data_IF_829501557697
#
_entry.id   IF_829501557697
#
_cell.length_a   1.000
_cell.length_b   1.000
_cell.length_c   1.000
_cell.angle_alpha   90.00
_cell.angle_beta   90.00
_cell.angle_gamma   90.00
#
_symmetry.space_group_name_H-M   'P 1'
#
loop_
_entity.id
_entity.type
_entity.pdbx_description
1 polymer ?
#
# COMPACT_ATOMS: atom_id res chain seq x y z
N UNK A 1 -43.73 0.00 -32.40
CA UNK A 1 -42.80 -0.99 -31.77
C UNK A 1 -41.50 0.03 -31.43
N UNK A 2 -41.42 0.11 -29.91
CA UNK A 2 -40.55 0.81 -29.30
C UNK A 2 -39.81 0.04 -28.55
N UNK A 3 -38.40 0.60 -28.84
CA UNK A 3 -37.19 -0.20 -28.84
C UNK A 3 -36.88 0.83 -27.44
N UNK A 4 -36.48 -0.14 -26.62
CA UNK A 4 -36.37 0.33 -24.95
C UNK A 4 -35.06 0.32 -25.01
N UNK A 5 -34.09 1.28 -25.30
CA UNK A 5 -32.78 0.97 -25.38
C UNK A 5 -32.10 0.87 -23.71
N UNK A 6 -31.36 -0.55 -23.51
CA UNK A 6 -31.04 -0.80 -21.78
C UNK A 6 -29.83 -0.05 -22.02
N UNK A 7 -29.34 0.94 -21.29
CA UNK A 7 -28.38 1.36 -20.74
C UNK A 7 -27.52 0.90 -20.24
N UNK A 8 -26.37 -0.31 -20.52
CA UNK A 8 -25.50 -0.98 -19.88
C UNK A 8 -24.40 -0.61 -19.22
N UNK A 9 -24.36 0.22 -18.03
CA UNK A 9 -23.48 1.29 -17.03
C UNK A 9 -22.23 -0.04 -16.33
N UNK A 10 -21.30 -0.02 -17.43
CA UNK A 10 -20.31 -0.95 -17.08
C UNK A 10 -19.52 -0.26 -15.95
N UNK A 11 -19.75 -0.49 -14.76
CA UNK A 11 -18.98 0.22 -13.43
C UNK A 11 -16.98 -0.47 -13.55
N UNK A 12 -16.42 0.16 -13.93
CA UNK A 12 -15.27 0.50 -13.56
C UNK A 12 -14.64 0.51 -12.28
N UNK A 13 -13.95 -0.83 -11.54
CA UNK A 13 -13.80 -0.29 -9.99
C UNK A 13 -12.82 0.45 -9.87
N UNK A 14 -12.66 1.83 -9.48
CA UNK A 14 -11.74 2.33 -9.05
C UNK A 14 -11.31 2.11 -7.59
N UNK A 15 -10.08 2.30 -7.27
CA UNK A 15 -10.06 1.56 -5.78
C UNK A 15 -9.78 2.62 -5.34
N UNK A 16 -10.23 3.36 -3.90
CA UNK A 16 -9.67 4.79 -3.61
C UNK A 16 -9.12 4.57 -1.84
N UNK A 17 -8.05 4.64 -1.24
CA UNK A 17 -7.73 4.66 -0.23
C UNK A 17 -6.85 5.97 0.56
N UNK A 18 -7.22 6.52 1.28
CA UNK A 18 -7.24 7.88 2.37
C UNK A 18 -5.48 7.58 2.93
N UNK A 19 -4.67 8.44 2.53
CA UNK A 19 -3.22 8.80 2.77
C UNK A 19 -3.10 9.66 4.19
N UNK A 20 -2.36 8.84 5.64
CA UNK A 20 -2.37 9.53 6.74
C UNK A 20 -0.69 9.35 6.60
N UNK A 21 -0.38 11.00 7.88
CA UNK A 21 0.84 10.40 8.22
C UNK A 21 0.86 9.52 9.29
N UNK A 22 2.07 9.64 10.43
CA UNK A 22 2.18 9.13 11.15
C UNK A 22 2.11 9.66 12.15
N UNK A 23 1.43 10.49 12.33
CA UNK A 23 0.48 11.41 13.28
C UNK A 23 -0.97 11.46 13.08
N UNK A 24 -1.18 10.97 12.03
CA UNK A 24 -2.31 10.13 11.88
C UNK A 24 -3.04 11.70 11.29
N UNK A 25 -2.44 12.76 10.98
CA UNK A 25 -2.81 13.74 9.86
C UNK A 25 -3.27 13.50 8.40
N UNK A 26 -4.34 13.60 7.94
CA UNK A 26 -4.70 13.46 6.51
C UNK A 26 -3.68 14.08 5.34
N UNK A 27 -2.97 13.45 4.70
CA UNK A 27 -2.13 14.03 3.40
C UNK A 27 -3.02 13.68 2.44
N UNK A 28 -4.01 13.29 1.86
CA UNK A 28 -4.29 13.01 0.63
C UNK A 28 -5.01 11.45 0.55
N UNK A 29 -5.01 11.19 -0.63
CA UNK A 29 -5.36 10.07 -1.34
C UNK A 29 -4.61 9.19 -2.28
N UNK A 30 -4.67 8.13 -2.93
CA UNK A 30 -4.34 7.69 -3.76
C UNK A 30 -5.71 7.07 -4.60
N UNK A 31 -5.20 6.40 -5.53
CA UNK A 31 -6.62 6.05 -6.35
C UNK A 31 -5.84 5.29 -7.80
N UNK A 32 -6.76 3.75 -7.28
CA UNK A 32 -6.19 2.85 -8.73
C UNK A 32 -7.09 2.50 -9.46
N UNK A 33 -6.82 3.28 -11.13
CA UNK A 33 -7.29 2.89 -11.93
C UNK A 33 -7.42 1.77 -12.51
N UNK A 34 -8.65 1.20 -13.61
CA UNK A 34 -9.18 -0.29 -14.07
C UNK A 34 -7.55 -0.28 -14.49
N UNK A 35 -6.65 0.63 -14.99
CA UNK A 35 -5.58 0.24 -16.38
C UNK A 35 -4.23 -0.46 -14.99
N UNK A 36 -4.42 -0.63 -13.75
CA UNK A 36 -3.38 -0.60 -13.02
C UNK A 36 -2.85 0.46 -12.39
N UNK A 37 -2.63 1.67 -12.87
CA UNK A 37 -2.33 3.09 -12.91
C UNK A 37 -2.96 3.32 -11.31
N UNK A 38 -1.94 3.88 -9.98
CA UNK A 38 -2.18 4.33 -8.73
C UNK A 38 -1.59 6.03 -8.71
N UNK A 39 -2.24 6.58 -8.68
CA UNK A 39 -2.40 8.06 -8.88
C UNK A 39 -2.19 8.50 -7.19
N UNK A 40 -1.43 9.09 -7.06
CA UNK A 40 -1.45 9.78 -5.48
C UNK A 40 -1.93 10.83 -5.84
N UNK A 41 -2.84 12.07 -4.49
CA UNK A 41 -3.18 13.32 -4.79
C UNK A 41 -2.93 13.71 -3.20
N UNK A 42 -2.36 15.03 -3.35
CA UNK A 42 -2.59 15.78 -1.79
C UNK A 42 -4.04 15.94 -1.33
N UNK A 43 -3.96 16.77 -0.08
CA UNK A 43 -5.19 17.05 0.31
C UNK A 43 -5.77 18.47 -0.67
N UNK A 44 -5.15 18.93 -1.43
CA UNK A 44 -5.87 20.15 -2.39
C UNK A 44 -6.58 18.96 -3.41
N UNK A 45 -6.56 17.92 -3.67
CA UNK A 45 -6.94 17.24 -5.33
C UNK A 45 -5.89 17.02 -5.74
N UNK A 46 -4.48 18.05 -6.11
CA UNK A 46 -3.35 18.35 -6.95
C UNK A 46 -2.53 16.73 -6.75
N UNK A 47 -2.35 16.32 -8.38
CA UNK A 47 -1.34 15.03 -8.28
C UNK A 47 -0.11 14.95 -8.06
N UNK A 48 0.32 14.17 -6.85
CA UNK A 48 1.83 14.50 -6.17
C UNK A 48 2.62 12.99 -7.44
N UNK A 49 1.94 12.85 -7.98
CA UNK A 49 2.54 11.59 -8.82
C UNK A 49 1.76 9.95 -9.10
N UNK A 50 2.36 9.13 -9.28
CA UNK A 50 2.24 7.84 -10.06
C UNK A 50 2.87 6.70 -10.21
N UNK A 51 2.18 5.63 -10.18
CA UNK A 51 3.10 4.38 -9.96
C UNK A 51 2.33 3.42 -10.81
N UNK A 52 2.87 2.33 -11.61
CA UNK A 52 2.22 1.64 -12.55
C UNK A 52 3.10 0.33 -12.21
N UNK A 53 2.58 -0.93 -11.71
CA UNK A 53 3.11 -2.22 -11.64
C UNK A 53 2.93 -3.33 -13.18
N UNK A 54 3.95 -3.48 -13.49
CA UNK A 54 4.11 -4.30 -14.76
C UNK A 54 4.71 -5.56 -14.65
N UNK A 55 4.95 -6.79 -14.35
CA UNK A 55 5.66 -7.64 -14.42
C UNK A 55 6.43 -8.30 -13.09
N UNK A 56 5.84 -7.52 -11.91
CA UNK A 56 6.07 -7.39 -10.51
C UNK A 56 7.09 -6.20 -10.37
N UNK A 57 7.36 -5.50 -11.38
CA UNK A 57 8.35 -4.27 -11.09
C UNK A 57 7.36 -3.26 -11.00
N UNK A 58 7.29 -1.80 -10.31
CA UNK A 58 6.56 -0.91 -10.19
C UNK A 58 7.70 0.58 -10.78
N UNK A 59 7.10 0.91 -11.50
CA UNK A 59 7.11 2.24 -12.03
C UNK A 59 6.42 3.49 -11.45
N UNK A 60 7.91 3.94 -11.14
CA UNK A 60 7.15 5.45 -10.52
C UNK A 60 7.39 7.12 -11.68
N UNK A 61 6.69 8.01 -11.69
CA UNK A 61 6.58 9.20 -12.26
C UNK A 61 5.89 9.85 -11.07
N UNK A 62 6.77 11.12 -11.67
CA UNK A 62 6.18 12.55 -11.05
C UNK A 62 4.88 12.72 -11.39
N UNK A 63 4.78 14.19 -10.74
CA UNK A 63 3.14 14.71 -10.72
C UNK A 63 2.81 15.01 -12.02
N UNK A 64 4.17 15.51 -12.65
CA UNK A 64 4.55 15.97 -14.55
C UNK A 64 4.61 14.21 -15.87
N UNK A 65 4.46 13.66 -14.88
CA UNK A 65 4.82 11.88 -15.75
C UNK A 65 6.48 11.80 -16.10
N UNK A 66 7.30 12.54 -15.55
CA UNK A 66 8.48 12.22 -15.54
C UNK A 66 8.96 11.02 -14.69
N UNK A 67 9.23 10.09 -15.47
CA UNK A 67 9.32 9.17 -15.12
C UNK A 67 11.07 9.15 -14.00
N UNK A 68 10.76 8.59 -12.56
CA UNK A 68 11.80 8.37 -11.36
C UNK A 68 12.01 7.72 -11.19
N UNK A 69 11.82 6.50 -11.44
CA UNK A 69 12.59 5.16 -11.44
C UNK A 69 11.86 4.19 -11.31
N UNK A 70 12.78 2.43 -11.02
CA UNK A 70 11.57 1.62 -10.96
C UNK A 70 11.77 0.85 -9.59
N UNK A 71 11.36 -0.11 -8.83
CA UNK A 71 11.77 -0.94 -8.07
C UNK A 71 10.93 -2.58 -8.04
N UNK A 72 11.69 -3.03 -8.31
CA UNK A 72 11.38 -4.97 -8.73
C UNK A 72 11.52 -5.45 -7.04
N UNK A 73 9.78 -5.84 -6.52
CA UNK A 73 10.02 -6.49 -5.44
C UNK A 73 10.50 -7.86 -5.66
N UNK A 74 11.56 -8.12 -5.22
CA UNK A 74 11.41 -9.84 -4.98
C UNK A 74 10.62 -10.22 -3.99
N UNK A 75 9.99 -10.80 -4.76
CA UNK A 75 9.09 -11.69 -4.52
C UNK A 75 9.55 -12.65 -3.17
N UNK A 76 10.32 -12.48 -2.48
CA UNK A 76 10.59 -13.21 -1.01
C UNK A 76 10.13 -12.19 -0.31
N UNK A 77 8.55 -12.61 -0.05
CA UNK A 77 7.97 -12.40 1.29
C UNK A 77 8.49 -12.18 2.56
N UNK A 78 8.99 -10.85 3.00
CA UNK A 78 9.90 -10.56 4.27
C UNK A 78 8.63 -11.53 5.52
N UNK A 79 10.37 -12.19 6.14
CA UNK A 79 9.50 -13.15 7.00
C UNK A 79 8.87 -12.75 7.99
N UNK A 80 7.39 -13.17 7.98
CA UNK A 80 6.85 -12.63 9.08
C UNK A 80 7.33 -13.02 10.67
N UNK A 81 7.49 -11.64 11.23
CA UNK A 81 7.99 -11.54 11.96
C UNK A 81 6.99 -12.29 13.48
N UNK A 82 6.94 -13.50 13.53
CA UNK A 82 6.09 -14.11 14.56
C UNK A 82 6.68 -13.87 15.81
N UNK A 83 7.85 -13.05 15.98
CA UNK A 83 8.22 -13.16 17.53
C UNK A 83 7.35 -12.17 18.65
N UNK A 84 6.45 -13.16 19.08
CA UNK A 84 5.51 -12.63 20.28
C UNK A 84 6.91 -12.07 21.15
N UNK A 85 7.37 -11.08 21.39
CA UNK A 85 7.87 -10.64 22.70
C UNK A 85 7.11 -10.96 24.06
N UNK A 86 7.53 -12.39 24.07
CA UNK A 86 7.32 -13.24 25.64
C UNK A 86 8.31 -12.22 26.33
N UNK A 87 7.64 -11.76 28.03
CA UNK A 87 8.44 -11.17 28.57
C UNK A 87 9.79 -12.14 28.67
N UNK A 88 11.13 -11.90 28.60
CA UNK A 88 12.72 -12.38 29.41
C UNK A 88 12.12 -13.07 30.59
N UNK A 89 12.23 -14.22 30.68
CA UNK A 89 12.41 -14.81 31.68
C UNK A 89 13.68 -14.89 32.75
N UNK A 90 13.57 -14.00 33.63
CA UNK A 90 14.46 -13.64 34.42
C UNK A 90 15.84 -14.71 35.09
N UNK A 91 16.89 -14.51 35.25
CA UNK A 91 17.58 -15.37 35.74
C UNK A 91 17.19 -16.35 36.77
N UNK A 92 17.07 -17.26 36.69
CA UNK A 92 16.73 -18.01 38.40
C UNK A 92 17.92 -18.30 38.81
N UNK A 93 17.85 -17.57 40.30
CA UNK A 93 19.01 -18.18 41.27
C UNK A 93 19.50 -19.48 41.36
N UNK A 94 20.96 -19.90 41.89
CA UNK A 94 20.78 -21.41 41.25
C UNK A 94 20.21 -21.81 42.90
N UNK A 95 19.52 -22.60 42.95
CA UNK A 95 18.95 -23.18 44.38
C UNK A 95 20.38 -23.72 45.01
N UNK A 96 21.19 -23.66 45.79
CA UNK A 96 22.22 -25.07 46.36
C UNK A 96 21.18 -24.83 47.83
N UNK A 97 21.13 -26.10 47.91
CA UNK A 97 20.52 -27.09 49.02
C UNK A 97 21.98 -27.62 49.35
N UNK A 98 22.55 -27.26 49.91
CA UNK A 98 22.94 -27.32 51.19
C UNK A 98 23.36 -28.50 51.91
N UNK A 99 24.69 -28.77 52.41
CA UNK A 99 25.45 -30.22 52.65
C UNK A 99 25.05 -31.06 53.39
#
# INVERSE_FOLDING_TARGET
>A
MRYISILLFICTNVIAQAVYDSNGQYKGYSLTSPSGVTSTHNTQGQSTGSSQIDNGQTTYYSAGGVYQGTNTVLTSPPPVNTTINTPRQAPQAPTIKGW
#
